data_IF_616596011924
#
_entry.id   IF_616596011924
#
_cell.length_a   1.000
_cell.length_b   1.000
_cell.length_c   1.000
_cell.angle_alpha   90.00
_cell.angle_beta   90.00
_cell.angle_gamma   90.00
#
_symmetry.space_group_name_H-M   'P 1'
#
loop_
_entity.id
_entity.type
_entity.pdbx_description
1 polymer ?
#
# COMPACT_ATOMS: atom_id res chain seq x y z
N UNK A 1 -13.25 3.56 19.58
CA UNK A 1 -14.20 3.16 18.38
C UNK A 1 -15.51 2.86 19.13
N UNK A 2 -16.41 3.36 18.44
CA UNK A 2 -17.97 3.56 19.17
C UNK A 2 -18.39 2.21 18.68
N UNK A 3 -19.25 1.79 19.80
CA UNK A 3 -20.08 0.59 20.05
C UNK A 3 -20.66 0.19 18.65
N UNK A 4 -21.78 1.10 17.90
CA UNK A 4 -22.50 1.19 16.49
C UNK A 4 -21.52 0.32 15.42
N UNK A 5 -20.17 1.41 15.37
CA UNK A 5 -19.50 0.73 14.14
C UNK A 5 -19.06 -0.57 14.80
N UNK A 6 -18.26 -0.62 16.02
CA UNK A 6 -17.87 -2.58 16.30
C UNK A 6 -19.14 -3.35 15.91
N UNK A 7 -20.71 -2.82 15.71
CA UNK A 7 -21.72 -3.96 15.32
C UNK A 7 -21.68 -4.19 13.83
N UNK A 8 -20.84 -3.16 13.00
CA UNK A 8 -21.05 -3.64 11.57
C UNK A 8 -19.57 -4.86 11.32
N UNK A 9 -18.62 -5.07 12.29
CA UNK A 9 -18.01 -6.35 12.07
C UNK A 9 -18.64 -7.20 12.33
N UNK A 10 -18.17 -8.68 11.85
CA UNK A 10 -18.81 -10.05 12.17
C UNK A 10 -18.08 -10.63 13.79
N UNK A 11 -19.01 -11.27 14.05
CA UNK A 11 -18.41 -11.62 15.75
C UNK A 11 -16.77 -12.18 15.99
N UNK A 12 -16.25 -12.92 15.12
CA UNK A 12 -15.01 -13.10 14.89
C UNK A 12 -13.88 -12.05 14.94
N UNK A 13 -13.76 -10.80 14.18
CA UNK A 13 -13.29 -9.79 14.10
C UNK A 13 -13.87 -8.59 14.85
N UNK A 14 -14.90 -8.51 15.62
CA UNK A 14 -15.52 -8.41 17.54
C UNK A 14 -14.15 -8.46 17.91
N UNK A 15 -14.39 -10.56 17.99
CA UNK A 15 -13.15 -11.00 19.42
C UNK A 15 -11.79 -10.57 19.31
N UNK A 16 -11.16 -10.46 18.18
CA UNK A 16 -9.83 -10.25 17.69
C UNK A 16 -9.62 -8.79 18.03
N UNK A 17 -10.73 -7.72 17.37
CA UNK A 17 -9.89 -6.08 17.58
C UNK A 17 -9.98 -6.20 19.28
N UNK A 18 -10.43 -6.36 19.97
CA UNK A 18 -10.26 -6.70 21.76
C UNK A 18 -8.96 -7.07 22.22
N UNK A 19 -8.45 -7.87 21.73
CA UNK A 19 -7.06 -8.35 21.76
C UNK A 19 -5.90 -7.27 21.00
N UNK A 20 -6.19 -6.22 20.37
CA UNK A 20 -5.79 -5.56 20.12
C UNK A 20 -4.94 -4.05 20.92
N UNK A 21 -4.03 -3.73 21.02
CA UNK A 21 -4.02 -2.46 21.59
C UNK A 21 -4.98 -1.24 20.90
N UNK A 22 -5.53 -0.87 22.44
CA UNK A 22 -6.86 0.27 22.26
C UNK A 22 -6.85 1.17 20.76
N UNK A 23 -4.85 1.97 20.83
CA UNK A 23 -4.78 2.93 19.70
C UNK A 23 -4.73 2.27 18.47
N UNK A 24 -4.82 1.11 18.17
CA UNK A 24 -5.30 0.57 16.97
C UNK A 24 -6.64 0.38 16.32
N UNK A 25 -6.93 -0.11 17.42
CA UNK A 25 -8.95 0.04 17.25
C UNK A 25 -9.53 0.51 15.90
N UNK A 26 -9.47 2.03 15.78
CA UNK A 26 -10.16 2.35 15.13
C UNK A 26 -9.24 2.19 13.38
N UNK A 27 -8.28 2.19 13.17
CA UNK A 27 -7.51 1.78 11.81
C UNK A 27 -7.84 0.83 11.72
N UNK A 28 -7.94 -0.62 12.51
CA UNK A 28 -7.84 -1.86 12.19
C UNK A 28 -9.30 -1.72 11.78
N UNK A 29 -10.23 -1.71 12.57
CA UNK A 29 -11.76 -1.72 12.32
C UNK A 29 -12.11 -1.09 10.83
N UNK A 30 -11.80 0.05 10.28
CA UNK A 30 -11.84 0.95 9.53
C UNK A 30 -11.27 0.17 8.27
N UNK A 31 -10.54 -0.02 8.36
CA UNK A 31 -9.79 -1.22 7.13
C UNK A 31 -10.23 -2.38 6.73
N UNK A 32 -10.69 -3.16 7.67
CA UNK A 32 -11.84 -4.43 7.76
C UNK A 32 -13.31 -3.75 7.18
N UNK A 33 -13.67 -2.68 7.39
CA UNK A 33 -14.88 -2.53 6.63
C UNK A 33 -14.74 -1.67 5.31
N UNK A 34 -13.55 -1.10 4.87
CA UNK A 34 -13.03 -0.73 3.68
C UNK A 34 -13.24 -1.99 2.95
N UNK A 35 -12.53 -2.70 3.13
CA UNK A 35 -11.86 -3.95 2.39
C UNK A 35 -13.60 -4.81 2.11
N UNK A 36 -14.12 -4.88 3.14
CA UNK A 36 -15.76 -5.44 3.09
C UNK A 36 -16.63 -5.18 2.10
N UNK A 37 -16.30 -3.55 2.16
CA UNK A 37 -17.35 -2.61 1.27
C UNK A 37 -17.03 -3.06 -0.26
N UNK A 38 -15.48 -3.22 -0.18
CA UNK A 38 -14.49 -3.47 -1.43
C UNK A 38 -15.12 -4.96 -2.17
N UNK A 39 -15.15 -5.76 -1.28
CA UNK A 39 -15.90 -7.12 -1.51
C UNK A 39 -17.60 -7.05 -1.89
N UNK A 40 -17.90 -6.12 -1.37
CA UNK A 40 -19.64 -6.30 -1.26
C UNK A 40 -19.67 -5.88 -2.82
N UNK A 41 -19.05 -4.78 -3.30
CA UNK A 41 -18.98 -4.09 -5.13
C UNK A 41 -18.65 -5.56 -5.91
N UNK A 42 -18.27 -6.35 -5.45
CA UNK A 42 -17.74 -7.35 -6.49
C UNK A 42 -18.83 -8.06 -6.15
N UNK A 43 -19.79 -8.50 -5.17
CA UNK A 43 -21.35 -9.15 -5.27
C UNK A 43 -20.54 -10.51 -4.46
N UNK A 44 -19.53 -10.09 -3.55
CA UNK A 44 -18.53 -11.07 -2.47
C UNK A 44 -18.71 -10.49 -0.82
N UNK A 45 -19.59 -11.87 -0.26
CA UNK A 45 -18.80 -11.86 1.56
C UNK A 45 -17.99 -12.34 1.42
N UNK A 46 -16.89 -11.93 1.39
CA UNK A 46 -15.45 -12.58 2.29
C UNK A 46 -15.22 -13.39 3.34
N UNK A 47 -16.39 -13.73 4.60
CA UNK A 47 -16.76 -13.92 5.78
C UNK A 47 -15.96 -13.24 6.77
N UNK A 48 -15.16 -13.27 7.49
CA UNK A 48 -14.32 -12.84 8.48
C UNK A 48 -12.66 -12.61 8.10
N UNK A 49 -12.46 -11.38 8.09
CA UNK A 49 -11.37 -10.72 7.72
C UNK A 49 -10.28 -10.62 8.81
N UNK A 50 -9.81 -11.79 9.37
CA UNK A 50 -8.92 -11.63 10.42
C UNK A 50 -7.24 -11.47 9.66
N UNK A 51 -6.20 -11.06 10.65
CA UNK A 51 -4.53 -10.95 10.12
C UNK A 51 -4.14 -12.44 9.85
N UNK A 52 -3.38 -12.52 9.30
CA UNK A 52 -1.96 -13.74 8.85
C UNK A 52 -1.10 -13.23 9.92
N UNK A 53 -0.46 -14.00 10.10
CA UNK A 53 0.95 -14.17 10.52
C UNK A 53 1.86 -12.90 10.31
N UNK A 54 1.63 -12.26 8.94
CA UNK A 54 2.46 -11.43 8.58
C UNK A 54 1.51 -10.08 8.31
N UNK A 55 0.08 -9.69 8.73
CA UNK A 55 -0.65 -8.99 8.62
C UNK A 55 -1.23 -8.47 7.82
N UNK A 56 -1.38 -9.23 6.57
CA UNK A 56 -2.12 -9.45 5.48
C UNK A 56 -3.41 -9.89 5.78
N UNK A 57 -4.46 -9.38 5.17
CA UNK A 57 -6.27 -9.80 5.30
C UNK A 57 -6.10 -11.19 5.13
N UNK A 58 -6.49 -11.93 6.32
CA UNK A 58 -6.63 -13.46 5.93
C UNK A 58 -7.67 -14.28 4.82
N UNK A 59 -7.64 -14.65 3.95
CA UNK A 59 -8.81 -14.17 2.64
C UNK A 59 -8.96 -15.83 2.66
N UNK A 60 -9.86 -16.05 1.82
CA UNK A 60 -10.28 -17.74 1.18
C UNK A 60 -9.07 -17.22 -0.19
N UNK A 61 -8.71 -18.50 -0.63
CA UNK A 61 -7.85 -18.85 -1.50
C UNK A 61 -8.00 -18.06 -2.73
N UNK A 62 -9.67 -17.98 -3.54
CA UNK A 62 -9.88 -17.80 -4.67
C UNK A 62 -10.26 -15.80 -4.46
N UNK A 63 -9.55 -15.47 -3.37
CA UNK A 63 -10.10 -14.01 -3.22
C UNK A 63 -8.46 -13.51 -2.81
N UNK A 64 -8.29 -12.00 -3.12
CA UNK A 64 -7.09 -11.10 -2.91
C UNK A 64 -7.61 -9.61 -2.83
N UNK A 65 -6.85 -9.20 -1.74
CA UNK A 65 -7.02 -7.89 -1.00
C UNK A 65 -6.12 -7.31 -0.19
N UNK A 66 -5.88 -5.88 0.08
CA UNK A 66 -5.27 -5.18 0.60
C UNK A 66 -6.09 -4.22 1.25
N UNK A 67 -5.32 -3.96 2.28
CA UNK A 67 -5.98 -2.39 3.25
C UNK A 67 -4.40 -1.42 3.35
N UNK A 68 -4.79 -0.30 3.18
CA UNK A 68 -4.42 0.94 3.94
C UNK A 68 -4.84 1.95 4.75
N UNK A 69 -4.73 2.72 5.23
CA UNK A 69 -5.15 3.29 6.27
C UNK A 69 -4.10 4.76 6.40
N UNK A 70 -4.43 5.64 6.67
CA UNK A 70 -3.66 6.73 6.96
C UNK A 70 -4.67 7.78 7.66
N UNK A 71 -4.30 8.33 9.11
CA UNK A 71 -5.24 9.03 9.81
C UNK A 71 -6.61 8.59 9.95
N UNK A 72 -7.29 9.80 9.21
CA UNK A 72 -8.89 9.01 9.15
C UNK A 72 -9.86 8.19 8.59
N UNK A 73 -8.90 8.33 7.18
CA UNK A 73 -8.71 7.44 5.89
C UNK A 73 -8.42 6.20 6.13
N UNK A 74 -9.64 4.95 5.43
CA UNK A 74 -8.96 3.32 5.10
C UNK A 74 -9.30 3.44 3.99
N UNK A 75 -8.77 2.57 2.96
CA UNK A 75 -9.28 2.02 1.75
C UNK A 75 -9.20 0.60 1.81
N UNK A 76 -10.05 -0.06 1.01
CA UNK A 76 -9.64 -1.54 0.74
C UNK A 76 -9.55 -1.76 -0.62
N UNK A 77 -8.64 -2.63 -1.23
CA UNK A 77 -8.72 -3.21 -2.34
C UNK A 77 -9.21 -4.56 -2.53
N UNK A 78 -10.26 -5.48 -3.56
CA UNK A 78 -10.61 -6.38 -3.36
C UNK A 78 -10.57 -6.68 -5.08
N UNK A 79 -10.56 -8.06 -4.88
CA UNK A 79 -10.29 -8.58 -6.40
C UNK A 79 -10.70 -10.30 -6.19
N UNK A 80 -11.27 -11.08 -7.56
CA UNK A 80 -10.72 -12.22 -7.55
C UNK A 80 -9.31 -12.85 -8.32
N UNK A 81 -8.82 -13.49 -7.48
CA UNK A 81 -7.47 -14.12 -7.71
C UNK A 81 -7.79 -14.68 -8.89
N UNK A 82 -7.17 -14.03 -9.75
CA UNK A 82 -6.86 -15.18 -11.38
C UNK A 82 -5.82 -15.40 -11.50
N UNK A 83 -5.14 -16.29 -11.90
CA UNK A 83 -3.80 -16.92 -12.48
C UNK A 83 -3.05 -16.60 -11.14
N UNK A 84 -3.26 -17.19 -10.17
CA UNK A 84 -2.68 -16.86 -8.67
C UNK A 84 -2.14 -15.41 -8.23
N UNK A 85 -3.00 -14.39 -8.72
CA UNK A 85 -2.36 -12.74 -8.80
C UNK A 85 -2.51 -12.25 -7.18
N UNK A 86 -1.98 -11.21 -6.89
CA UNK A 86 -2.03 -10.70 -5.74
C UNK A 86 -2.02 -9.30 -5.73
N UNK A 87 -3.08 -8.83 -4.78
CA UNK A 87 -2.97 -6.89 -5.37
C UNK A 87 -2.60 -6.70 -3.72
N UNK A 88 -1.97 -5.21 -4.13
CA UNK A 88 -1.44 -4.18 -2.91
C UNK A 88 -2.21 -3.13 -3.23
N UNK A 89 -2.57 -2.38 -1.89
CA UNK A 89 -3.04 -0.69 -2.42
C UNK A 89 -2.10 0.00 -1.12
N UNK A 90 -2.09 0.92 -1.00
CA UNK A 90 -1.53 2.05 -0.19
C UNK A 90 -2.14 3.51 -0.07
N UNK A 91 -2.33 4.28 0.57
CA UNK A 91 -2.70 5.81 1.20
C UNK A 91 -1.52 6.44 1.60
N UNK A 92 -1.04 7.32 1.07
CA UNK A 92 -0.10 8.27 1.55
C UNK A 92 -0.58 9.71 1.66
N UNK A 93 -0.72 10.79 2.44
CA UNK A 93 -1.13 12.30 2.58
C UNK A 93 0.05 12.44 1.45
N UNK A 94 -0.04 13.44 0.26
CA UNK A 94 0.11 14.58 -0.82
C UNK A 94 0.34 15.49 -0.10
N UNK A 95 2.30 15.58 0.18
CA UNK A 95 2.19 17.02 0.86
C UNK A 95 1.87 18.27 -0.32
N UNK A 96 1.24 19.10 -0.15
CA UNK A 96 1.91 20.18 -0.51
C UNK A 96 3.16 20.82 -1.46
N UNK A 97 2.98 21.27 -2.77
CA UNK A 97 4.67 21.64 -3.13
C UNK A 97 4.94 23.29 -2.21
N UNK A 98 5.89 23.14 -2.40
CA UNK A 98 6.58 24.05 -0.86
C UNK A 98 6.73 25.93 -1.59
N UNK A 99 6.26 26.45 -1.56
CA UNK A 99 6.54 28.30 -1.72
C UNK A 99 7.79 28.29 -1.83
N UNK A 100 8.87 27.77 -1.27
CA UNK A 100 10.14 27.83 -1.11
C UNK A 100 11.08 26.06 -0.86
N UNK A 101 12.35 26.46 -1.42
CA UNK A 101 13.53 25.56 -1.30
C UNK A 101 14.11 25.36 0.23
N UNK A 102 13.76 26.16 0.78
CA UNK A 102 14.33 26.52 2.42
C UNK A 102 12.88 25.65 3.03
N UNK A 103 12.07 25.56 2.95
CA UNK A 103 10.76 24.86 3.83
C UNK A 103 10.84 23.46 3.77
N UNK A 104 11.15 22.96 2.08
CA UNK A 104 11.09 21.30 1.41
C UNK A 104 12.50 20.92 2.24
N UNK A 105 13.38 21.41 2.90
CA UNK A 105 14.79 20.95 3.44
C UNK A 105 14.27 20.56 4.87
N UNK A 106 13.66 21.40 5.55
CA UNK A 106 13.58 21.16 6.75
C UNK A 106 12.43 19.94 7.32
N UNK A 107 12.02 19.09 6.44
CA UNK A 107 10.96 18.19 6.44
C UNK A 107 11.15 16.68 6.14
N UNK A 108 11.98 16.49 5.09
CA UNK A 108 12.50 14.61 4.75
C UNK A 108 14.17 14.81 5.19
N UNK A 109 14.55 14.26 6.65
CA UNK A 109 15.89 13.79 6.78
C UNK A 109 16.20 13.34 5.25
N UNK A 110 17.87 12.87 5.28
CA UNK A 110 18.24 12.71 4.23
C UNK A 110 18.11 10.91 4.05
N UNK A 111 17.82 10.39 5.51
CA UNK A 111 17.93 8.94 5.34
C UNK A 111 16.71 8.29 5.10
N UNK A 112 15.39 9.11 4.95
CA UNK A 112 14.67 8.82 4.65
C UNK A 112 14.60 8.25 3.01
N UNK A 113 14.86 9.57 2.06
CA UNK A 113 15.14 9.49 0.55
C UNK A 113 15.94 8.00 0.50
N UNK A 114 17.59 7.94 1.16
CA UNK A 114 18.17 6.48 0.86
C UNK A 114 17.56 5.41 1.32
N UNK A 115 16.69 5.26 1.93
CA UNK A 115 16.06 3.99 2.27
C UNK A 115 14.89 4.04 1.74
N UNK A 116 14.02 4.63 1.17
CA UNK A 116 13.21 3.96 0.10
C UNK A 116 13.59 4.07 -1.27
N UNK A 117 14.19 4.93 -1.77
CA UNK A 117 14.93 5.28 -3.30
C UNK A 117 15.98 4.45 -3.66
N UNK A 118 16.29 3.75 -4.94
CA UNK A 118 17.22 2.90 -5.63
C UNK A 118 18.44 4.18 -5.81
N UNK A 119 19.15 3.82 -6.27
CA UNK A 119 20.31 4.70 -6.60
C UNK A 119 19.83 5.51 -7.76
N UNK A 120 19.01 4.32 -8.87
CA UNK A 120 18.68 5.28 -10.00
C UNK A 120 17.51 6.29 -9.88
N UNK A 121 16.87 5.58 -8.92
CA UNK A 121 15.53 6.77 -8.61
C UNK A 121 16.09 7.87 -7.11
N UNK A 122 17.13 8.50 -6.85
CA UNK A 122 17.64 8.90 -6.28
C UNK A 122 18.49 10.15 -7.26
N UNK A 123 18.85 9.27 -8.40
CA UNK A 123 19.57 9.92 -9.25
C UNK A 123 18.35 10.74 -9.98
N UNK A 124 17.42 10.47 -10.51
CA UNK A 124 16.11 10.84 -11.26
C UNK A 124 15.77 12.28 -10.25
N UNK A 125 15.31 11.88 -8.80
CA UNK A 125 14.97 12.78 -7.44
C UNK A 125 15.72 14.39 -8.06
N UNK A 126 17.35 14.48 -8.33
CA UNK A 126 17.98 15.29 -8.38
C UNK A 126 17.54 16.29 -9.71
N UNK A 127 16.64 15.70 -11.13
CA UNK A 127 16.39 16.75 -11.69
C UNK A 127 14.57 17.26 -11.27
N UNK A 128 14.45 16.40 -10.42
CA UNK A 128 12.99 17.43 -9.59
C UNK A 128 13.22 18.26 -9.07
N UNK A 129 12.21 19.04 -9.44
CA UNK A 129 12.57 20.99 -8.88
C UNK A 129 12.66 20.37 -7.18
N UNK A 130 12.86 21.10 -6.24
CA UNK A 130 13.23 20.80 -4.84
C UNK A 130 11.74 20.90 -4.53
N UNK A 131 11.02 21.44 -4.24
CA UNK A 131 10.20 21.85 -3.60
C UNK A 131 8.93 20.63 -4.14
N UNK A 132 9.65 19.85 -5.12
CA UNK A 132 8.23 18.97 -5.66
C UNK A 132 9.13 17.64 -4.97
N UNK A 133 10.09 17.22 -4.95
CA UNK A 133 11.41 16.13 -4.09
C UNK A 133 10.51 15.65 -2.99
N UNK A 134 10.21 16.16 -2.02
CA UNK A 134 9.44 15.39 -0.91
C UNK A 134 7.87 14.37 -1.33
N UNK A 135 7.40 15.35 -2.55
CA UNK A 135 6.05 15.27 -2.67
C UNK A 135 6.79 13.62 -3.83
N UNK A 136 7.59 13.50 -4.61
CA UNK A 136 8.20 12.48 -5.01
C UNK A 136 8.66 11.67 -4.56
N UNK A 137 9.07 11.52 -3.45
CA UNK A 137 9.65 10.73 -2.16
C UNK A 137 8.44 9.91 -1.65
N UNK A 138 7.20 10.50 -0.98
CA UNK A 138 6.11 10.03 -0.50
C UNK A 138 5.33 9.33 -1.97
N UNK A 139 5.34 9.58 -2.81
CA UNK A 139 4.88 9.17 -4.15
C UNK A 139 5.52 7.39 -4.12
N UNK A 140 6.79 7.76 -4.35
CA UNK A 140 7.41 6.27 -4.32
C UNK A 140 7.28 5.40 -3.61
N UNK A 141 7.20 5.88 -2.13
CA UNK A 141 7.19 4.99 -1.26
C UNK A 141 5.96 4.74 -0.82
N UNK A 142 5.05 5.27 -1.45
CA UNK A 142 3.46 4.54 -1.36
C UNK A 142 3.12 3.71 -2.45
N UNK A 143 3.98 3.80 -3.65
CA UNK A 143 3.60 2.85 -4.29
C UNK A 143 4.57 1.54 -4.18
N UNK A 144 5.78 1.36 -3.37
CA UNK A 144 6.92 0.44 -2.86
C UNK A 144 6.13 -0.56 -1.70
N UNK A 145 4.81 0.64 -1.13
CA UNK A 145 4.04 0.00 -0.11
C UNK A 145 3.43 -1.07 -0.61
N UNK A 146 3.03 0.00 -1.80
CA UNK A 146 1.54 -1.00 -2.52
C UNK A 146 2.05 -2.22 -3.25
N UNK A 147 3.38 -2.18 -3.97
CA UNK A 147 3.88 -3.21 -4.57
C UNK A 147 4.36 -4.51 -3.68
N UNK A 148 4.59 -3.96 -2.50
CA UNK A 148 5.18 -4.88 -1.11
C UNK A 148 3.99 -5.36 -0.54
N UNK A 149 3.05 -4.89 -0.43
CA UNK A 149 1.75 -5.54 -0.19
C UNK A 149 1.25 -6.66 -1.24
N UNK A 150 1.58 -6.23 -2.40
CA UNK A 150 1.08 -7.64 -3.51
C UNK A 150 2.27 -8.60 -3.83
N UNK A 151 3.23 -8.34 -3.09
CA UNK A 151 4.40 -9.36 -3.66
C UNK A 151 4.37 -10.18 -2.01
N UNK A 152 4.37 -9.59 -1.34
CA UNK A 152 4.90 -10.48 0.12
C UNK A 152 3.80 -11.74 0.09
N UNK A 153 2.15 -12.13 -0.21
CA UNK A 153 1.82 -13.24 -0.18
C UNK A 153 2.81 -14.34 -1.12
N UNK A 154 3.38 -14.12 -2.11
CA UNK A 154 3.72 -14.54 -3.02
C UNK A 154 5.13 -15.18 -2.91
N UNK A 155 6.06 -14.57 -2.20
CA UNK A 155 7.81 -14.62 -1.56
C UNK A 155 7.78 -15.06 -0.25
N UNK A 156 6.71 -14.59 0.68
CA UNK A 156 6.97 -14.92 2.36
C UNK A 156 8.38 -14.59 2.88
N UNK A 157 8.67 -13.67 2.16
CA UNK A 157 9.53 -13.12 3.37
C UNK A 157 9.31 -11.60 2.90
N UNK A 158 10.48 -10.63 3.87
CA UNK A 158 10.61 -9.61 3.58
C UNK A 158 10.89 -8.86 2.27
N UNK A 159 10.31 -7.98 1.05
CA UNK A 159 11.24 -7.25 0.24
C UNK A 159 11.41 -6.18 0.50
N UNK A 160 13.01 -5.64 0.36
CA UNK A 160 13.01 -4.25 0.80
C UNK A 160 12.60 -3.54 -0.37
N UNK A 161 12.60 -2.08 -0.02
CA UNK A 161 12.55 -0.90 -0.97
C UNK A 161 13.04 -0.97 -2.15
N UNK A 162 14.40 -1.43 -1.69
CA UNK A 162 15.67 -1.22 -3.03
C UNK A 162 15.68 -2.94 -4.12
N UNK A 163 14.79 -3.81 -3.70
CA UNK A 163 14.56 -4.36 -4.68
C UNK A 163 13.70 -4.43 -5.63
N UNK A 164 13.29 -2.98 -5.83
CA UNK A 164 12.43 -2.85 -7.60
C UNK A 164 12.50 -1.32 -7.09
N UNK A 165 12.89 -0.91 -8.34
CA UNK A 165 13.09 0.44 -9.33
C UNK A 165 11.67 0.97 -9.67
N UNK A 166 10.90 1.72 -9.30
CA UNK A 166 9.72 2.17 -10.12
C UNK A 166 9.82 3.72 -10.25
N UNK A 167 9.12 3.92 -11.49
CA UNK A 167 9.17 5.25 -12.71
C UNK A 167 7.21 5.59 -12.55
N UNK A 168 7.05 6.45 -11.79
CA UNK A 168 5.76 7.21 -12.08
C UNK A 168 5.68 7.78 -13.23
N UNK A 169 4.38 7.54 -14.44
CA UNK A 169 4.07 8.23 -15.21
C UNK A 169 2.99 9.38 -15.27
N UNK A 170 2.89 10.55 -15.92
CA UNK A 170 1.85 11.17 -15.71
C UNK A 170 0.40 10.88 -16.13
N UNK A 171 0.24 9.56 -16.79
CA UNK A 171 -0.82 8.86 -16.88
C UNK A 171 -1.55 8.32 -15.61
N UNK A 172 -0.95 8.14 -14.78
CA UNK A 172 -0.89 7.78 -13.57
C UNK A 172 -0.34 5.83 -13.96
N UNK A 173 0.11 5.77 -14.58
CA UNK A 173 0.73 3.70 -14.90
C UNK A 173 2.55 4.01 -14.10
N UNK A 174 2.87 2.90 -14.02
CA UNK A 174 4.24 3.35 -13.20
C UNK A 174 5.29 2.22 -13.90
N UNK A 175 6.13 2.51 -14.36
CA UNK A 175 7.21 1.47 -14.84
C UNK A 175 7.94 1.20 -14.06
N UNK A 176 8.00 -0.83 -13.93
CA UNK A 176 8.73 -1.15 -12.55
C UNK A 176 9.68 -2.09 -12.99
N UNK A 177 10.84 -1.93 -12.15
CA UNK A 177 11.92 -3.13 -12.74
C UNK A 177 12.16 -3.49 -11.41
N UNK A 178 11.92 -4.85 -11.41
CA UNK A 178 11.99 -5.96 -9.87
C UNK A 178 13.34 -6.11 -10.51
N UNK A 179 14.11 -6.46 -9.16
CA UNK A 179 15.62 -7.04 -8.41
C UNK A 179 15.51 -8.05 -7.42
N UNK A 180 14.29 -8.62 -7.27
CA UNK A 180 14.31 -9.80 -6.12
C UNK A 180 15.58 -10.53 -6.44
N UNK A 181 15.38 -11.40 -5.69
CA UNK A 181 16.40 -12.57 -5.56
C UNK A 181 15.84 -14.08 -6.77
N UNK A 182 17.27 -14.84 -7.25
CA UNK A 182 16.87 -15.77 -8.13
C UNK A 182 16.00 -17.03 -7.61
N UNK A 183 16.05 -17.12 -6.16
CA UNK A 183 15.18 -18.18 -5.53
C UNK A 183 13.66 -17.72 -5.57
N UNK A 184 13.14 -16.29 -5.47
CA UNK A 184 12.09 -16.04 -5.58
C UNK A 184 11.03 -16.64 -7.03
N UNK A 185 11.94 -16.34 -7.90
CA UNK A 185 11.43 -16.64 -9.25
C UNK A 185 11.02 -15.56 -9.56
N UNK A 186 10.05 -15.62 -11.13
CA UNK A 186 10.58 -14.54 -11.94
C UNK A 186 8.52 -14.06 -11.54
N UNK A 187 8.42 -12.03 -11.84
CA UNK A 187 7.25 -12.08 -11.61
C UNK A 187 6.94 -11.18 -12.86
N UNK A 188 5.60 -10.75 -13.21
CA UNK A 188 5.09 -9.75 -13.68
C UNK A 188 4.22 -9.16 -12.07
N UNK A 189 4.94 -7.35 -12.73
CA UNK A 189 4.09 -6.79 -11.98
C UNK A 189 3.30 -5.47 -12.42
N UNK A 190 2.14 -5.04 -12.26
CA UNK A 190 1.77 -3.54 -12.52
C UNK A 190 1.53 -2.73 -11.49
N UNK A 191 1.47 -1.28 -11.43
CA UNK A 191 1.48 -0.48 -10.29
C UNK A 191 0.53 0.84 -11.33
N UNK A 192 -0.20 1.18 -10.62
CA UNK A 192 -0.60 2.62 -10.76
C UNK A 192 -0.97 3.98 -9.82
N UNK A 193 -1.01 4.88 -9.71
CA UNK A 193 -1.24 5.81 -9.13
C UNK A 193 -2.05 7.18 -9.36
N UNK A 194 -3.07 7.30 -8.71
CA UNK A 194 -3.64 8.79 -8.47
C UNK A 194 -3.40 9.49 -7.35
N UNK A 195 -3.70 10.73 -7.28
CA UNK A 195 -3.91 12.02 -6.30
C UNK A 195 -5.67 12.07 -6.40
N UNK A 196 -6.02 11.85 -4.95
CA UNK A 196 -7.22 11.92 -4.75
C UNK A 196 -7.36 12.93 -3.54
N UNK A 197 -7.89 14.08 -3.72
CA UNK A 197 -7.99 15.26 -2.63
C UNK A 197 -6.41 15.50 -2.21
N UNK A 198 -6.19 15.49 -1.17
CA UNK A 198 -4.84 15.74 -0.19
C UNK A 198 -4.08 14.27 -0.27
N UNK A 199 -4.35 13.20 -1.09
CA UNK A 199 -3.78 11.84 -0.88
C UNK A 199 -3.23 11.32 -1.91
N UNK A 200 -1.88 10.54 -1.97
CA UNK A 200 -1.68 9.43 -3.09
C UNK A 200 -2.29 8.21 -2.52
N UNK A 201 -3.27 7.94 -3.42
CA UNK A 201 -3.91 6.19 -3.71
C UNK A 201 -2.93 5.67 -5.15
N UNK A 202 -2.21 4.31 -4.33
CA UNK A 202 -1.22 3.66 -5.20
C UNK A 202 -2.01 2.20 -4.91
N UNK A 203 -1.88 1.68 -6.03
CA UNK A 203 -1.92 0.26 -6.32
C UNK A 203 -0.78 -0.71 -7.06
N UNK A 204 -0.77 -1.98 -6.36
CA UNK A 204 -0.02 -2.92 -7.42
C UNK A 204 -0.45 -4.46 -7.61
N UNK A 205 -0.42 -4.84 -8.46
CA UNK A 205 -1.06 -6.48 -8.92
C UNK A 205 0.07 -7.10 -9.44
N UNK A 206 0.54 -8.26 -8.60
CA UNK A 206 2.02 -9.23 -8.89
C UNK A 206 1.26 -10.67 -9.13
N UNK A 207 1.91 -11.17 -10.56
CA UNK A 207 1.64 -12.26 -10.68
C UNK A 207 3.44 -13.24 -10.58
N UNK A 208 2.87 -14.74 -10.48
CA UNK A 208 4.27 -15.58 -11.61
C UNK A 208 4.12 -15.56 -12.46
N UNK A 209 5.31 -15.61 -12.79
CA UNK A 209 5.68 -15.48 -14.63
C UNK A 209 5.43 -17.06 -14.90
#
# INVERSE_FOLDING_TARGET
>A
VDEQVLTALVPEERRFVTTLALGRHPSWVAGRLALREAFRDLGIEPGPILATRRGAPALPSDLAGSISHKRTLAVGLAARRENGASIGVDLETSPPAFASAHEARAQVGPDVRTRVLTADELARLESVPEENRRRAVILHFSLKEALYKAIDPLVGRHVAFHEASMTPLPDGSVSIALALSESDGAFAATAFWTEVEDHFLTTARVRRQ
#
